data_IF_413923566803
#
_entry.id   IF_413923566803
#
_cell.length_a   1.000
_cell.length_b   1.000
_cell.length_c   1.000
_cell.angle_alpha   90.00
_cell.angle_beta   90.00
_cell.angle_gamma   90.00
#
_symmetry.space_group_name_H-M   'P 1'
#
loop_
_entity.id
_entity.type
_entity.pdbx_description
1 polymer ?
#
# COMPACT_ATOMS: atom_id res chain seq x y z
N UNK A 1 -7.23 6.73 21.52
CA UNK A 1 -6.49 6.47 20.33
C UNK A 1 -6.17 5.51 19.92
N UNK A 2 -6.31 5.07 18.79
CA UNK A 2 -5.82 3.66 18.34
C UNK A 2 -5.26 3.87 17.38
N UNK A 3 -4.86 4.88 16.64
CA UNK A 3 -4.24 5.92 15.51
C UNK A 3 -4.31 6.98 15.24
N UNK A 4 -3.27 7.86 14.82
CA UNK A 4 -3.06 9.24 14.20
C UNK A 4 -2.95 9.30 13.36
N UNK A 5 -2.96 10.25 11.67
CA UNK A 5 -2.43 10.42 10.92
C UNK A 5 -2.50 11.74 10.93
N UNK A 6 -1.02 12.24 10.41
CA UNK A 6 -0.75 13.74 10.51
C UNK A 6 -0.22 13.99 9.29
N UNK A 7 -1.05 15.34 8.43
CA UNK A 7 -0.89 15.59 7.51
C UNK A 7 -0.24 17.05 7.19
N UNK A 8 0.48 17.21 6.39
CA UNK A 8 0.60 18.55 5.77
C UNK A 8 1.08 19.07 4.41
N UNK A 9 -0.16 20.10 3.98
CA UNK A 9 -0.08 20.79 2.78
C UNK A 9 0.40 21.53 2.31
N UNK A 10 1.76 21.31 1.46
CA UNK A 10 2.45 21.76 0.55
C UNK A 10 1.81 22.60 -0.90
N UNK A 11 1.83 24.16 -1.09
CA UNK A 11 1.23 24.78 -2.10
C UNK A 11 2.26 25.56 -2.49
N UNK A 12 2.59 25.31 -4.23
CA UNK A 12 3.56 25.32 -5.25
C UNK A 12 3.09 25.62 -6.51
N UNK A 13 3.37 27.26 -6.84
CA UNK A 13 2.60 27.48 -8.29
C UNK A 13 3.41 26.98 -8.91
N UNK A 14 2.70 26.29 -10.03
CA UNK A 14 3.91 25.25 -10.87
C UNK A 14 2.88 26.10 -12.28
N UNK A 15 3.70 25.99 -13.84
CA UNK A 15 3.36 26.33 -14.99
C UNK A 15 3.25 25.11 -15.85
N UNK A 16 3.78 24.07 -15.83
CA UNK A 16 3.40 22.72 -16.11
C UNK A 16 2.11 22.20 -16.43
N UNK A 17 1.97 21.58 -17.54
CA UNK A 17 0.49 20.98 -17.93
C UNK A 17 0.52 19.50 -16.89
N UNK A 18 -0.54 18.72 -16.45
CA UNK A 18 -0.93 18.24 -15.91
C UNK A 18 -0.12 16.42 -15.86
N UNK A 19 -0.24 16.23 -17.26
CA UNK A 19 0.58 15.58 -17.77
C UNK A 19 2.67 15.32 -18.09
N UNK A 20 2.40 16.03 -18.20
CA UNK A 20 4.30 16.76 -17.49
C UNK A 20 4.66 16.32 -16.55
N UNK A 21 3.81 16.93 -15.42
CA UNK A 21 4.18 16.24 -13.99
C UNK A 21 3.97 15.26 -13.60
N UNK A 22 2.26 14.20 -14.24
CA UNK A 22 2.95 12.80 -13.95
C UNK A 22 3.70 11.91 -14.82
N UNK A 23 4.49 12.66 -16.10
CA UNK A 23 5.60 11.34 -16.83
C UNK A 23 6.61 12.16 -15.92
N UNK A 24 7.10 13.22 -15.17
CA UNK A 24 8.04 13.31 -14.47
C UNK A 24 8.05 12.66 -12.91
N UNK A 25 6.94 12.15 -12.58
CA UNK A 25 6.32 11.61 -11.29
C UNK A 25 6.29 10.14 -11.87
N UNK A 26 6.27 9.71 -12.80
CA UNK A 26 6.75 8.39 -13.61
C UNK A 26 8.31 7.81 -13.92
N UNK A 27 9.33 8.58 -13.80
CA UNK A 27 10.74 8.57 -14.12
C UNK A 27 11.24 8.61 -12.85
N UNK A 28 10.47 9.70 -11.68
CA UNK A 28 11.39 9.72 -10.07
C UNK A 28 10.56 8.79 -9.30
N UNK A 29 9.39 8.48 -9.14
CA UNK A 29 9.31 7.44 -8.16
C UNK A 29 7.98 6.09 -8.61
N UNK A 30 8.28 5.58 -9.93
CA UNK A 30 7.65 4.64 -10.50
C UNK A 30 6.98 3.90 -9.45
N UNK A 31 5.38 3.24 -9.34
CA UNK A 31 4.82 2.18 -8.73
C UNK A 31 3.57 1.64 -9.43
N UNK A 32 3.51 0.68 -8.98
CA UNK A 32 2.55 -0.24 -9.27
C UNK A 32 1.26 0.32 -9.71
N UNK A 33 1.19 1.65 -9.25
CA UNK A 33 -0.23 2.03 -9.01
C UNK A 33 -0.35 4.07 -9.45
N UNK A 34 0.22 3.89 -10.86
CA UNK A 34 0.30 5.12 -10.99
C UNK A 34 -1.16 5.81 -11.99
N UNK A 35 -1.28 7.11 -11.10
CA UNK A 35 -2.43 7.50 -12.11
C UNK A 35 -2.99 8.83 -12.16
N UNK A 36 -3.75 9.73 -13.10
CA UNK A 36 -3.76 10.93 -13.38
C UNK A 36 -5.39 10.84 -13.59
N UNK A 37 -6.42 11.40 -12.71
CA UNK A 37 -7.40 11.73 -12.97
C UNK A 37 -7.87 13.48 -12.95
N UNK A 38 -8.89 13.34 -14.05
CA UNK A 38 -8.95 14.74 -15.09
C UNK A 38 -10.44 15.38 -14.08
N UNK A 39 -10.60 15.77 -13.61
CA UNK A 39 -11.77 15.95 -12.72
C UNK A 39 -12.32 17.29 -12.95
N UNK A 40 -12.09 18.04 -14.44
CA UNK A 40 -12.82 19.20 -14.82
C UNK A 40 -12.26 20.40 -13.94
N UNK A 41 -12.40 20.72 -12.79
CA UNK A 41 -11.54 21.70 -12.43
C UNK A 41 -10.41 22.05 -11.70
N UNK A 42 -10.13 20.54 -11.46
CA UNK A 42 -9.19 20.24 -10.76
C UNK A 42 -8.28 18.82 -11.41
N UNK A 43 -6.94 18.26 -11.39
CA UNK A 43 -6.70 17.35 -11.64
C UNK A 43 -5.53 16.50 -10.65
N UNK A 44 -5.98 15.54 -10.08
CA UNK A 44 -5.41 14.14 -9.03
C UNK A 44 -4.19 13.55 -9.77
N UNK A 45 -3.05 13.86 -9.50
CA UNK A 45 -1.76 12.91 -9.99
C UNK A 45 -1.29 12.03 -8.68
N UNK A 46 -0.95 10.60 -8.68
CA UNK A 46 -0.60 10.13 -7.70
C UNK A 46 0.12 8.62 -8.01
N UNK A 47 1.35 8.26 -6.94
CA UNK A 47 2.26 7.09 -7.17
C UNK A 47 1.71 6.27 -5.90
N UNK A 48 1.29 5.04 -6.06
CA UNK A 48 0.43 4.43 -4.81
C UNK A 48 1.27 2.96 -5.09
N UNK A 49 1.77 2.71 -4.29
CA UNK A 49 2.53 1.07 -4.10
C UNK A 49 1.28 0.25 -3.91
N UNK A 50 0.17 0.38 -2.91
CA UNK A 50 -0.65 -0.20 -2.12
C UNK A 50 -2.19 -0.39 -3.10
N UNK A 51 -2.44 -1.43 -3.03
CA UNK A 51 -3.42 -2.24 -3.88
C UNK A 51 -4.75 -1.73 -2.92
N UNK A 52 -5.62 -0.57 -2.89
CA UNK A 52 -6.87 -0.67 -1.60
C UNK A 52 -7.71 -1.69 -2.17
N UNK A 53 -8.20 -2.10 -3.36
CA UNK A 53 -9.04 -3.46 -3.24
C UNK A 53 -8.93 -3.73 -4.65
N UNK A 54 -8.28 -5.41 -5.30
CA UNK A 54 -8.97 -5.73 -6.71
C UNK A 54 -9.91 -6.96 -6.64
N UNK A 55 -10.88 -6.43 -7.54
CA UNK A 55 -11.75 -8.09 -7.74
C UNK A 55 -11.68 -8.24 -9.80
N UNK A 56 -10.94 -9.73 -9.50
CA UNK A 56 -10.61 -10.62 -10.48
C UNK A 56 -11.07 -11.74 -10.76
N UNK A 57 -12.30 -11.93 -11.42
CA UNK A 57 -12.88 -13.49 -11.62
C UNK A 57 -13.40 -14.15 -10.45
N UNK A 58 -14.05 -13.13 -10.34
CA UNK A 58 -14.81 -13.47 -8.62
C UNK A 58 -14.42 -13.55 -7.64
N UNK A 59 -12.81 -13.32 -7.74
CA UNK A 59 -12.00 -12.81 -6.53
C UNK A 59 -11.65 -11.56 -5.65
N UNK A 60 -12.04 -11.22 -4.81
CA UNK A 60 -11.41 -10.03 -3.90
C UNK A 60 -10.02 -10.13 -3.23
N UNK A 61 -9.34 -9.17 -3.67
CA UNK A 61 -8.29 -9.11 -2.88
C UNK A 61 -7.66 -8.12 -2.28
N UNK A 62 -7.07 -7.81 -1.30
CA UNK A 62 -6.62 -6.53 -0.56
C UNK A 62 -4.74 -6.64 -0.29
N UNK A 63 -4.12 -5.80 -0.18
CA UNK A 63 -2.94 -5.51 0.12
C UNK A 63 -2.29 -4.55 1.53
N UNK A 64 -2.57 -4.72 2.16
CA UNK A 64 -2.18 -3.91 3.76
C UNK A 64 -0.92 -3.88 3.46
N UNK A 65 -0.39 -2.29 3.59
CA UNK A 65 0.97 -2.07 3.59
C UNK A 65 1.40 -1.67 4.80
N UNK A 66 2.01 -1.74 5.27
CA UNK A 66 2.33 -1.03 7.41
C UNK A 66 4.01 -1.03 7.40
N UNK A 67 4.22 -0.53 8.01
CA UNK A 67 5.57 -0.26 8.51
C UNK A 67 6.67 -0.05 7.71
N UNK A 68 7.95 0.78 7.77
CA UNK A 68 8.44 1.37 6.43
C UNK A 68 10.10 1.71 7.12
N UNK A 69 11.23 1.02 6.41
CA UNK A 69 12.22 1.19 6.57
C UNK A 69 12.73 1.86 5.36
N UNK A 70 14.27 2.59 5.47
CA UNK A 70 14.96 3.34 4.29
C UNK A 70 15.43 2.04 3.77
N UNK A 71 15.92 1.73 1.87
CA UNK A 71 16.64 1.08 1.27
C UNK A 71 18.24 1.50 1.97
N UNK A 72 18.79 0.13 2.29
CA UNK A 72 20.40 0.23 2.59
C UNK A 72 21.26 0.91 1.53
N UNK A 73 22.43 1.19 1.85
CA UNK A 73 23.57 1.32 0.56
C UNK A 73 24.19 0.43 0.41
N UNK A 74 24.00 -0.49 0.52
CA UNK A 74 24.16 -1.81 0.65
C UNK A 74 23.53 -3.35 1.03
N UNK A 75 23.59 -4.44 0.69
CA UNK A 75 22.80 -5.27 0.66
C UNK A 75 23.12 -5.94 2.42
N UNK A 76 24.18 -5.28 3.23
CA UNK A 76 23.94 -5.78 4.79
C UNK A 76 23.24 -4.97 4.98
N UNK A 77 23.41 -3.67 4.80
CA UNK A 77 22.55 -2.50 5.57
C UNK A 77 20.77 -2.87 5.28
N UNK A 78 20.59 -3.18 4.52
CA UNK A 78 19.52 -3.34 3.76
C UNK A 78 18.63 -4.76 4.68
N UNK A 79 20.00 -5.63 4.35
CA UNK A 79 19.16 -6.67 5.87
C UNK A 79 18.96 -6.53 7.14
N UNK A 80 19.92 -5.40 7.74
CA UNK A 80 19.91 -5.44 8.99
C UNK A 80 18.32 -4.37 9.28
N UNK A 81 18.19 -3.36 8.50
CA UNK A 81 17.18 -2.68 8.05
C UNK A 81 15.93 -3.26 8.20
N UNK A 82 15.66 -4.42 7.35
CA UNK A 82 14.47 -5.48 7.39
C UNK A 82 14.79 -6.02 9.23
N UNK A 83 15.94 -6.63 9.28
CA UNK A 83 15.52 -7.22 10.79
C UNK A 83 15.19 -6.03 11.46
N UNK A 84 15.50 -4.99 11.61
CA UNK A 84 15.19 -3.60 12.81
C UNK A 84 13.55 -3.27 12.35
N UNK A 85 12.88 -3.71 11.21
CA UNK A 85 11.75 -3.18 11.10
C UNK A 85 10.34 -4.52 11.55
N UNK A 86 11.23 -5.76 11.44
CA UNK A 86 10.53 -7.15 12.09
C UNK A 86 10.83 -7.22 13.33
N UNK A 87 12.17 -6.20 13.99
CA UNK A 87 11.43 -6.80 15.66
C UNK A 87 11.47 -5.39 16.12
N UNK A 88 10.38 -4.43 15.14
CA UNK A 88 9.47 -3.18 15.95
C UNK A 88 8.48 -3.68 16.32
N UNK A 89 7.98 -3.92 17.68
CA UNK A 89 6.67 -3.90 17.98
C UNK A 89 5.75 -3.32 17.67
N UNK A 90 5.62 -1.99 17.79
CA UNK A 90 4.80 -1.01 17.55
C UNK A 90 4.38 -0.86 15.88
N UNK A 91 5.74 -1.35 14.83
CA UNK A 91 5.25 -1.48 13.66
C UNK A 91 4.78 -2.80 12.87
N UNK A 92 5.03 -3.66 13.95
CA UNK A 92 3.95 -5.21 13.82
C UNK A 92 2.44 -4.53 13.91
N UNK A 93 2.53 -4.15 15.26
CA UNK A 93 1.22 -4.05 16.10
C UNK A 93 -0.15 -3.36 14.86
N UNK A 94 0.63 -2.12 14.37
CA UNK A 94 0.05 -1.11 13.20
C UNK A 94 -0.29 -2.47 12.20
N UNK A 95 0.75 -3.10 11.08
CA UNK A 95 -0.23 -3.83 10.59
C UNK A 95 -0.34 -5.24 11.11
N UNK A 96 -0.72 -5.94 11.84
CA UNK A 96 -1.66 -6.51 12.36
C UNK A 96 -2.89 -5.69 12.81
N UNK A 97 -3.44 -4.82 12.77
CA UNK A 97 -4.23 -3.87 13.09
C UNK A 97 -4.84 -3.42 11.56
N UNK A 98 -4.09 -3.83 10.41
CA UNK A 98 -4.29 -3.23 8.95
C UNK A 98 -4.96 -4.62 8.80
N UNK A 99 -4.38 -5.78 8.39
CA UNK A 99 -4.23 -7.31 8.71
C UNK A 99 -6.40 -6.97 9.15
N UNK A 100 -5.95 -7.09 10.24
CA UNK A 100 -7.59 -7.62 10.62
C UNK A 100 -8.75 -6.75 10.14
N UNK A 101 -8.55 -5.13 9.93
CA UNK A 101 -9.12 -4.51 9.49
C UNK A 101 -9.90 -5.20 7.82
N UNK A 102 -8.28 -5.17 7.31
CA UNK A 102 -8.54 -6.38 5.79
C UNK A 102 -9.52 -7.55 5.88
N UNK A 103 -9.32 -7.84 6.94
CA UNK A 103 -10.07 -9.67 6.79
C UNK A 103 -11.58 -9.05 7.59
N UNK A 104 -12.09 -7.58 8.21
CA UNK A 104 -13.06 -7.60 8.51
C UNK A 104 -13.93 -7.12 7.45
N UNK A 105 -13.34 -5.98 6.11
CA UNK A 105 -13.90 -5.81 5.08
C UNK A 105 -14.07 -7.00 3.81
N UNK A 106 -13.26 -8.17 3.75
CA UNK A 106 -13.27 -8.64 3.01
C UNK A 106 -14.39 -10.05 3.68
N UNK A 107 -14.59 -10.17 5.06
CA UNK A 107 -15.79 -10.76 5.48
C UNK A 107 -17.48 -10.37 5.34
N UNK A 108 -17.31 -9.24 5.10
CA UNK A 108 -18.47 -8.48 4.68
C UNK A 108 -19.09 -9.01 3.50
N UNK A 109 -18.17 -9.34 2.07
CA UNK A 109 -18.57 -9.33 1.04
C UNK A 109 -18.19 -10.76 0.57
N UNK A 110 -17.69 -11.74 1.71
CA UNK A 110 -17.50 -12.74 1.12
C UNK A 110 -18.13 -14.51 1.63
N UNK A 111 -18.12 -15.52 1.28
CA UNK A 111 -18.57 -16.59 1.95
C UNK A 111 -18.09 -16.85 3.43
N UNK A 112 -18.37 -17.17 4.39
CA UNK A 112 -17.76 -17.84 5.61
C UNK A 112 -16.94 -18.60 5.01
N UNK A 113 -15.87 -18.40 5.88
CA UNK A 113 -14.45 -18.50 6.06
C UNK A 113 -13.55 -19.03 4.41
N UNK A 114 -14.27 -18.40 3.62
CA UNK A 114 -13.29 -18.16 2.43
C UNK A 114 -12.30 -17.33 2.84
N UNK A 115 -12.31 -16.26 3.29
CA UNK A 115 -11.16 -15.00 3.73
C UNK A 115 -9.75 -15.90 3.88
N UNK A 116 -8.83 -15.81 3.34
CA UNK A 116 -7.26 -16.47 3.55
C UNK A 116 -6.30 -15.07 3.39
N UNK A 117 -5.35 -15.50 4.26
CA UNK A 117 -4.21 -14.72 4.11
C UNK A 117 -2.85 -15.95 3.48
N UNK A 118 -2.63 -14.96 2.35
CA UNK A 118 -1.41 -16.07 1.67
C UNK A 118 0.14 -15.76 1.57
N UNK A 119 0.53 -14.16 2.41
CA UNK A 119 1.54 -13.66 2.39
C UNK A 119 1.20 -12.89 3.91
N UNK A 120 2.09 -13.14 4.94
CA UNK A 120 1.80 -12.48 5.96
C UNK A 120 3.63 -12.39 6.64
N UNK A 121 3.61 -11.00 6.63
CA UNK A 121 4.75 -10.02 7.22
C UNK A 121 5.74 -10.47 6.54
N UNK A 122 5.47 -10.16 5.36
CA UNK A 122 6.85 -10.30 4.27
C UNK A 122 7.08 -8.69 3.98
N UNK A 123 8.70 -8.76 3.28
CA UNK A 123 9.17 -7.75 3.33
C UNK A 123 9.19 -7.47 1.52
N UNK A 124 8.12 -6.36 1.60
CA UNK A 124 8.59 -5.80 0.05
C UNK A 124 9.57 -4.92 0.09
N UNK A 125 10.22 -4.83 -1.08
CA UNK A 125 11.36 -3.79 -0.86
C UNK A 125 11.18 -3.09 -2.48
N UNK A 126 11.18 -1.44 -2.54
CA UNK A 126 11.17 -0.47 -3.22
C UNK A 126 12.32 0.58 -3.42
N UNK A 127 12.29 1.47 -4.63
CA UNK A 127 13.04 2.10 -5.18
C UNK A 127 14.02 2.47 -4.06
N UNK A 128 13.27 3.24 -3.03
CA UNK A 128 13.67 4.08 -1.77
C UNK A 128 13.58 3.79 -0.44
N UNK A 129 12.18 2.52 -0.35
CA UNK A 129 12.12 2.38 0.66
C UNK A 129 11.84 0.58 0.84
N UNK A 130 11.75 0.27 2.23
CA UNK A 130 11.03 -0.97 2.16
C UNK A 130 9.53 -1.15 3.00
N UNK A 131 8.74 -2.02 3.39
CA UNK A 131 7.97 -2.06 3.65
C UNK A 131 7.07 -3.86 4.14
N UNK A 132 6.47 -3.62 5.22
CA UNK A 132 5.93 -5.22 5.87
C UNK A 132 4.69 -5.14 5.00
N UNK A 133 4.28 -6.48 4.30
CA UNK A 133 2.85 -6.64 3.74
C UNK A 133 2.72 -7.81 4.00
N UNK A 134 1.14 -7.98 3.73
CA UNK A 134 0.61 -9.20 3.91
C UNK A 134 -0.54 -9.12 2.61
N UNK A 135 -0.90 -10.11 2.18
CA UNK A 135 -2.16 -10.61 0.78
C UNK A 135 -3.02 -10.95 1.54
N UNK A 136 -4.35 -10.27 1.53
CA UNK A 136 -5.59 -11.35 2.07
C UNK A 136 -6.29 -11.39 0.95
N UNK A 137 -7.07 -12.74 0.34
CA UNK A 137 -8.25 -12.76 -0.28
C UNK A 137 -9.31 -13.37 -0.29
N UNK A 138 -10.10 -13.74 -1.20
CA UNK A 138 -11.19 -14.78 -0.81
C UNK A 138 -11.28 -16.07 -2.07
N UNK A 139 -11.36 -16.61 -1.58
CA UNK A 139 -11.55 -18.21 -2.91
C UNK A 139 -13.21 -17.49 -3.60
N UNK A 140 -13.90 -17.52 -2.75
CA UNK A 140 -15.19 -16.74 -3.47
C UNK A 140 -15.67 -15.49 -2.96
N UNK A 141 -15.84 -14.46 -4.12
CA UNK A 141 -16.65 -13.59 -3.40
C UNK A 141 -18.52 -13.95 -3.72
N UNK A 142 -19.26 -13.63 -2.46
CA UNK A 142 -20.51 -13.76 -3.04
C UNK A 142 -21.54 -13.40 -3.84
N UNK A 143 -21.85 -14.26 -4.42
CA UNK A 143 -22.74 -13.69 -6.26
C UNK A 143 -23.73 -12.91 -4.97
N UNK A 144 -24.44 -11.63 -5.54
CA UNK A 144 -25.49 -10.77 -4.71
C UNK A 144 -26.38 -10.72 -6.44
#
# INVERSE_FOLDING_TARGET
MIQAVLSQKLTVKVESEAIDIFSSLRQINPSPYMFLLDCDDFKIIGSSPELLVKLQNGKTAVHPIAGTRPRGKNDEEDIKNETDLLDDEKEISEHLMLLDLGRNDLGKIANPGSVKVTQQMEIERYSHVMHIVCLLYTSDAADE
#
